data_IF_974679103456
#
_entry.id   IF_974679103456
#
_cell.length_a   1.000
_cell.length_b   1.000
_cell.length_c   1.000
_cell.angle_alpha   90.00
_cell.angle_beta   90.00
_cell.angle_gamma   90.00
#
_symmetry.space_group_name_H-M   'P 1'
#
loop_
_entity.id
_entity.type
_entity.pdbx_description
1 polymer ?
#
# COMPACT_ATOMS: atom_id res chain seq x y z
N UNK A 1 18.28 3.83 -29.90
CA UNK A 1 18.83 2.48 -29.36
C UNK A 1 18.39 1.33 -29.39
N UNK A 2 17.29 1.51 -28.45
CA UNK A 2 16.75 -0.19 -28.21
C UNK A 2 15.77 -0.61 -29.37
N UNK A 3 14.87 0.05 -29.66
CA UNK A 3 13.75 -0.12 -30.72
C UNK A 3 14.07 0.10 -31.74
N UNK A 4 15.01 1.18 -32.11
CA UNK A 4 15.46 1.56 -33.65
C UNK A 4 16.48 0.89 -34.18
N UNK A 5 17.70 0.90 -33.67
CA UNK A 5 19.21 0.70 -33.81
C UNK A 5 19.16 -1.07 -33.69
N UNK A 6 18.83 -0.99 -32.79
CA UNK A 6 18.87 -2.75 -32.29
C UNK A 6 17.62 -3.80 -32.62
N UNK A 7 16.69 -2.60 -33.26
CA UNK A 7 15.37 -3.51 -33.37
C UNK A 7 14.37 -4.64 -33.02
N UNK A 8 14.78 -3.95 -31.45
CA UNK A 8 14.36 -4.80 -30.34
C UNK A 8 12.28 -4.64 -30.41
N UNK A 9 11.94 -6.02 -30.23
CA UNK A 9 10.38 -6.17 -30.26
C UNK A 9 9.60 -5.42 -29.04
N UNK A 10 8.46 -5.44 -28.95
CA UNK A 10 7.74 -5.45 -28.07
C UNK A 10 7.74 -3.84 -27.61
N UNK A 11 8.33 -2.66 -28.31
CA UNK A 11 8.24 -1.34 -27.91
C UNK A 11 6.62 -0.65 -27.84
N UNK A 12 6.63 -0.53 -26.85
CA UNK A 12 4.68 0.31 -26.84
C UNK A 12 5.06 1.63 -26.65
N UNK A 13 4.67 2.19 -27.53
CA UNK A 13 4.52 4.04 -27.96
C UNK A 13 3.75 4.57 -27.13
N UNK A 14 4.57 6.09 -26.94
CA UNK A 14 3.81 7.00 -26.29
C UNK A 14 3.98 8.33 -27.09
N UNK A 15 3.30 9.43 -26.42
CA UNK A 15 3.03 10.54 -27.23
C UNK A 15 4.30 10.84 -27.83
N UNK A 16 5.01 10.72 -26.72
CA UNK A 16 6.82 10.97 -27.37
C UNK A 16 7.45 10.00 -27.76
N UNK A 17 7.26 8.77 -27.87
CA UNK A 17 8.53 7.66 -28.63
C UNK A 17 7.82 6.44 -27.93
N UNK A 18 8.80 5.79 -27.79
CA UNK A 18 9.04 4.38 -27.44
C UNK A 18 9.22 4.58 -25.90
N UNK A 19 8.38 3.79 -25.00
CA UNK A 19 8.42 3.89 -23.67
C UNK A 19 9.41 3.29 -22.86
N UNK A 20 10.08 3.54 -22.23
CA UNK A 20 11.35 2.61 -22.09
C UNK A 20 10.60 2.14 -20.20
N UNK A 21 9.63 2.43 -19.83
CA UNK A 21 9.03 1.86 -18.29
C UNK A 21 9.37 0.78 -17.68
N UNK A 22 9.78 0.41 -16.69
CA UNK A 22 10.50 -0.47 -15.72
C UNK A 22 9.36 -1.98 -16.61
N UNK A 23 8.38 -1.89 -16.61
CA UNK A 23 7.28 -3.26 -17.10
C UNK A 23 7.46 -3.22 -18.68
N UNK A 24 8.02 -2.66 -19.19
CA UNK A 24 7.91 -2.55 -20.98
C UNK A 24 9.66 -3.38 -20.87
N UNK A 25 10.63 -2.92 -20.36
CA UNK A 25 11.84 -3.25 -20.54
C UNK A 25 12.35 -4.90 -19.51
N UNK A 26 11.19 -4.81 -18.22
CA UNK A 26 11.32 -5.99 -17.18
C UNK A 26 11.27 -7.05 -18.66
N UNK A 27 9.97 -7.32 -19.87
CA UNK A 27 9.73 -8.20 -20.22
C UNK A 27 10.75 -8.36 -21.48
N UNK A 28 11.94 -7.54 -21.67
CA UNK A 28 12.92 -7.96 -22.86
C UNK A 28 14.20 -7.78 -21.68
N UNK A 29 14.16 -8.18 -20.90
CA UNK A 29 15.87 -8.48 -20.07
C UNK A 29 16.04 -9.99 -19.95
N UNK A 30 15.46 -10.73 -20.04
CA UNK A 30 15.36 -12.40 -19.84
C UNK A 30 16.51 -12.50 -21.14
N UNK A 31 15.91 -11.91 -22.58
CA UNK A 31 16.55 -12.57 -23.53
C UNK A 31 17.65 -11.37 -24.01
N UNK A 32 17.80 -10.01 -23.22
CA UNK A 32 18.04 -8.88 -24.13
C UNK A 32 19.59 -8.28 -22.73
N UNK A 33 20.73 -8.56 -22.56
CA UNK A 33 21.54 -8.43 -21.85
C UNK A 33 21.59 -7.01 -21.52
N UNK A 34 21.48 -6.31 -22.20
CA UNK A 34 22.02 -4.48 -22.79
C UNK A 34 20.86 -3.92 -21.73
N UNK A 35 19.19 -4.58 -21.94
CA UNK A 35 18.12 -4.63 -21.28
C UNK A 35 18.29 -4.74 -19.66
N UNK A 36 18.91 -5.62 -19.69
CA UNK A 36 19.36 -5.98 -17.97
C UNK A 36 20.20 -5.14 -17.38
N UNK A 37 20.88 -4.76 -17.63
CA UNK A 37 22.11 -3.89 -17.32
C UNK A 37 21.33 -2.14 -17.06
N UNK A 38 20.64 -1.58 -17.81
CA UNK A 38 20.09 -0.13 -18.30
C UNK A 38 19.04 -0.71 -16.57
N UNK A 39 18.31 -1.51 -16.75
CA UNK A 39 17.35 -1.59 -15.41
C UNK A 39 18.30 -1.89 -13.77
N UNK A 40 19.71 -1.86 -13.91
CA UNK A 40 20.41 -1.74 -13.34
C UNK A 40 20.91 -1.11 -12.87
N UNK A 41 21.32 0.10 -14.01
CA UNK A 41 21.89 1.21 -13.95
C UNK A 41 20.41 2.01 -13.53
N UNK A 42 19.76 2.10 -13.83
CA UNK A 42 18.48 2.69 -13.42
C UNK A 42 18.20 2.72 -11.68
N UNK A 43 18.28 1.35 -11.64
CA UNK A 43 17.88 0.99 -10.15
C UNK A 43 18.98 1.74 -9.42
N UNK A 44 20.05 1.75 -9.67
CA UNK A 44 21.26 1.97 -8.83
C UNK A 44 21.29 3.81 -8.52
N UNK A 45 20.96 3.99 -10.02
CA UNK A 45 21.16 5.95 -10.34
C UNK A 45 19.99 6.26 -9.45
N UNK A 46 18.90 5.50 -9.22
CA UNK A 46 17.81 6.21 -8.55
C UNK A 46 17.94 6.19 -7.13
N UNK A 47 18.66 5.36 -6.60
CA UNK A 47 19.53 5.31 -5.42
C UNK A 47 20.71 5.92 -4.56
N UNK A 48 21.23 6.44 -5.60
CA UNK A 48 22.33 7.39 -5.44
C UNK A 48 21.52 9.03 -5.30
N UNK A 49 20.84 9.27 -6.61
CA UNK A 49 20.63 10.41 -6.51
C UNK A 49 19.72 10.75 -6.06
N UNK A 50 18.46 10.08 -5.76
CA UNK A 50 16.98 10.59 -4.61
C UNK A 50 17.62 10.19 -3.51
N UNK A 51 18.26 9.02 -2.96
CA UNK A 51 18.36 8.61 -1.43
C UNK A 51 19.40 8.32 -1.09
N UNK A 52 20.63 9.18 -1.71
CA UNK A 52 21.61 9.21 -1.06
C UNK A 52 21.88 10.89 -1.13
N UNK A 53 22.51 11.15 -2.65
CA UNK A 53 22.96 12.82 -3.12
C UNK A 53 21.98 13.88 -2.43
N UNK A 54 20.56 13.49 -2.94
CA UNK A 54 19.68 14.55 -2.74
C UNK A 54 18.94 14.63 -1.37
N UNK A 55 19.12 13.38 -1.06
CA UNK A 55 18.79 13.26 0.74
C UNK A 55 19.65 14.08 1.51
N UNK A 56 21.34 13.67 1.47
CA UNK A 56 22.45 14.55 2.10
C UNK A 56 21.57 16.45 2.31
N UNK A 57 21.48 16.34 1.29
CA UNK A 57 21.03 18.23 0.73
C UNK A 57 20.15 18.47 1.74
N UNK A 58 19.50 17.96 2.47
CA UNK A 58 17.82 18.05 3.54
C UNK A 58 18.60 17.69 5.42
N UNK A 59 19.96 17.58 4.95
CA UNK A 59 20.63 16.98 7.21
C UNK A 59 20.93 18.70 7.59
N UNK A 60 20.37 18.98 8.43
CA UNK A 60 20.55 19.87 9.08
C UNK A 60 21.73 19.95 9.61
N UNK A 61 21.85 21.44 10.43
CA UNK A 61 23.15 21.27 11.60
C UNK A 61 22.93 20.91 12.63
N UNK A 62 22.01 19.94 12.75
CA UNK A 62 21.15 19.07 14.15
C UNK A 62 21.60 17.62 13.25
N UNK A 63 22.02 17.18 12.57
CA UNK A 63 22.08 16.02 11.72
C UNK A 63 20.68 15.22 11.76
N UNK A 64 19.56 16.21 12.00
CA UNK A 64 18.31 16.17 11.04
C UNK A 64 17.24 16.14 9.67
N UNK A 65 16.72 15.56 9.11
CA UNK A 65 16.09 15.51 8.14
C UNK A 65 14.14 15.80 8.41
N UNK A 66 13.75 17.31 8.31
CA UNK A 66 12.45 17.76 8.57
C UNK A 66 11.85 17.71 7.14
N UNK A 67 11.01 16.79 6.82
CA UNK A 67 10.17 16.58 5.92
C UNK A 67 8.77 17.24 6.55
N UNK A 68 7.77 17.52 5.26
CA UNK A 68 6.59 18.42 5.70
C UNK A 68 5.42 17.43 5.35
N UNK A 69 4.60 17.10 5.75
CA UNK A 69 3.41 16.07 6.03
C UNK A 69 2.24 17.07 5.17
N UNK A 70 1.84 17.09 3.85
CA UNK A 70 0.60 17.64 3.06
C UNK A 70 -0.65 16.88 3.44
N UNK A 71 -1.17 17.45 4.45
CA UNK A 71 -2.72 17.04 4.52
C UNK A 71 -3.89 17.33 3.88
N UNK A 72 -3.47 18.11 2.64
CA UNK A 72 -4.75 18.54 1.89
C UNK A 72 -4.50 18.32 0.54
N UNK A 73 -3.45 17.76 0.37
CA UNK A 73 -2.90 17.29 -1.33
C UNK A 73 -3.42 16.16 -1.73
N UNK A 74 -3.49 14.87 -1.24
CA UNK A 74 -4.42 13.51 -2.17
C UNK A 74 -6.08 13.57 -1.58
N UNK A 75 -6.28 12.96 -2.73
CA UNK A 75 -7.78 12.72 -2.76
C UNK A 75 -8.71 11.55 -2.19
N UNK A 76 -7.65 11.03 -1.82
CA UNK A 76 -8.42 9.94 -0.48
C UNK A 76 -7.87 10.40 0.68
N UNK A 77 -6.85 11.43 1.05
CA UNK A 77 -7.27 11.95 2.44
C UNK A 77 -5.88 11.33 3.18
N UNK A 78 -4.97 10.31 2.37
CA UNK A 78 -3.72 9.93 3.31
C UNK A 78 -2.98 11.45 3.69
N UNK A 79 -1.92 11.40 3.99
CA UNK A 79 -0.86 12.12 3.92
C UNK A 79 -0.13 11.83 2.79
N UNK A 80 0.44 13.32 2.42
CA UNK A 80 1.67 13.16 1.38
C UNK A 80 2.93 13.60 2.23
N UNK A 81 4.26 13.47 1.99
CA UNK A 81 5.38 13.95 2.32
C UNK A 81 5.85 14.64 1.42
N UNK A 82 6.99 15.71 1.39
CA UNK A 82 7.64 16.34 0.53
C UNK A 82 9.01 17.29 1.33
N UNK A 83 9.86 17.53 0.48
CA UNK A 83 10.89 18.29 1.12
C UNK A 83 11.90 17.74 2.09
N UNK A 84 12.20 16.38 2.29
CA UNK A 84 12.10 15.23 1.36
C UNK A 84 10.62 14.18 1.49
N UNK A 85 10.41 13.83 0.85
CA UNK A 85 9.58 12.74 0.70
C UNK A 85 10.07 11.40 1.61
N UNK A 86 9.80 11.36 2.59
CA UNK A 86 10.47 10.33 4.09
C UNK A 86 9.05 8.89 3.50
N UNK A 87 7.94 8.86 2.87
CA UNK A 87 6.99 8.08 2.88
C UNK A 87 7.44 6.38 1.49
N UNK A 88 8.99 7.20 1.15
CA UNK A 88 8.94 6.27 0.00
C UNK A 88 10.28 5.92 -0.20
N UNK A 89 11.16 5.87 1.19
CA UNK A 89 12.17 5.11 1.56
C UNK A 89 12.37 4.04 0.96
N UNK A 90 13.35 2.89 0.08
CA UNK A 90 13.10 1.93 -0.39
C UNK A 90 12.85 0.84 0.77
N UNK A 91 12.65 -0.09 0.45
CA UNK A 91 12.44 -1.34 1.36
C UNK A 91 12.18 -2.79 0.54
N UNK A 92 11.65 -2.68 -1.00
CA UNK A 92 11.54 -3.97 -1.67
C UNK A 92 12.42 -4.63 -2.26
N UNK A 93 13.76 -4.09 -2.34
CA UNK A 93 15.02 -4.52 -2.97
C UNK A 93 16.22 -4.51 -1.78
N UNK A 94 16.47 -5.78 -1.39
CA UNK A 94 18.00 -5.51 -0.40
C UNK A 94 18.90 -4.15 -0.90
N UNK A 95 19.38 -3.81 -1.33
CA UNK A 95 20.18 -2.94 -2.10
C UNK A 95 19.87 -1.41 -1.06
N UNK A 96 18.22 -1.64 -1.51
CA UNK A 96 17.47 -0.31 -1.28
C UNK A 96 17.27 -0.45 0.22
N UNK A 97 16.59 -1.81 0.95
CA UNK A 97 16.24 -1.94 2.23
C UNK A 97 17.58 -1.06 2.90
N UNK A 98 18.82 -1.58 2.70
CA UNK A 98 20.31 -1.20 3.34
C UNK A 98 20.40 0.56 3.46
N UNK A 99 19.34 0.93 2.35
CA UNK A 99 19.77 2.99 3.00
C UNK A 99 18.70 3.14 4.31
N UNK A 100 18.46 2.04 4.60
CA UNK A 100 17.40 2.78 5.89
C UNK A 100 17.72 2.49 6.91
N UNK A 101 19.40 1.96 7.23
CA UNK A 101 20.04 2.26 7.90
C UNK A 101 21.23 3.35 8.80
N UNK A 102 20.92 3.87 7.09
CA UNK A 102 21.80 5.51 7.87
C UNK A 102 20.23 6.41 8.82
N UNK A 103 18.93 6.06 8.55
CA UNK A 103 18.04 6.90 9.55
C UNK A 103 18.42 6.08 10.94
N UNK A 104 18.77 7.04 11.85
CA UNK A 104 19.38 6.61 13.91
C UNK A 104 18.02 7.41 14.39
N UNK A 105 17.86 6.49 15.52
CA UNK A 105 17.47 7.65 16.66
C UNK A 105 18.63 8.42 16.78
N UNK A 106 18.01 9.43 18.37
CA UNK A 106 18.58 10.41 19.18
C UNK A 106 19.69 8.89 19.91
N UNK A 107 21.31 9.52 20.05
CA UNK A 107 22.12 8.20 21.40
C UNK A 107 21.28 7.47 22.28
N UNK A 108 21.42 6.63 22.77
CA UNK A 108 20.33 5.90 23.50
C UNK A 108 19.28 5.60 23.23
N UNK A 109 18.92 6.03 22.10
CA UNK A 109 17.39 5.88 22.01
C UNK A 109 17.28 4.49 21.08
N UNK A 110 15.40 4.10 20.83
CA UNK A 110 15.37 3.22 19.63
C UNK A 110 14.60 3.96 18.81
N UNK A 111 14.38 2.99 17.81
CA UNK A 111 12.86 3.26 17.15
C UNK A 111 12.01 2.15 17.31
N UNK A 112 10.62 2.35 17.56
CA UNK A 112 9.60 1.58 17.16
C UNK A 112 8.62 2.10 16.60
N UNK A 113 8.15 1.10 15.88
CA UNK A 113 7.72 0.21 14.26
C UNK A 113 6.09 -0.25 14.24
N UNK A 114 5.61 0.56 14.15
CA UNK A 114 3.60 -0.17 13.94
C UNK A 114 3.41 -0.29 13.04
N UNK A 115 2.32 -1.22 12.22
CA UNK A 115 2.12 -1.13 10.81
C UNK A 115 0.43 -2.25 10.69
N UNK A 116 0.23 -1.52 10.48
CA UNK A 116 -1.46 -2.53 10.12
C UNK A 116 -1.40 -3.50 9.35
N UNK A 117 -1.73 -4.69 10.31
CA UNK A 117 -1.79 -5.59 9.14
C UNK A 117 -3.01 -5.68 8.15
N UNK A 118 -2.49 -5.83 7.07
CA UNK A 118 -3.74 -5.54 6.33
C UNK A 118 -5.32 -4.81 6.60
N UNK A 119 -5.04 -3.53 6.63
CA UNK A 119 -5.64 -2.47 7.19
C UNK A 119 -7.23 -2.71 6.07
N UNK A 120 -6.68 -2.23 4.36
CA UNK A 120 -7.67 -2.42 3.32
C UNK A 120 -8.41 -3.38 3.45
N UNK A 121 -8.07 -4.89 3.31
CA UNK A 121 -8.54 -5.88 3.47
C UNK A 121 -9.79 -5.98 4.58
N UNK A 122 -9.07 -6.15 5.86
CA UNK A 122 -10.13 -5.84 7.39
C UNK A 122 -11.29 -4.90 6.85
N UNK A 123 -10.88 -3.71 6.13
CA UNK A 123 -11.87 -2.33 5.87
C UNK A 123 -12.92 -3.19 5.34
N UNK A 124 -12.28 -3.57 3.80
CA UNK A 124 -13.12 -4.32 3.01
C UNK A 124 -14.30 -5.80 3.19
N UNK A 125 -13.58 -6.44 4.24
CA UNK A 125 -14.37 -7.54 4.94
C UNK A 125 -15.43 -6.79 5.59
N UNK A 126 -15.04 -5.73 6.59
CA UNK A 126 -16.28 -5.35 7.44
C UNK A 126 -17.21 -4.44 7.13
N UNK A 127 -17.21 -3.90 5.68
CA UNK A 127 -18.25 -2.64 4.77
C UNK A 127 -18.99 -3.34 4.29
N UNK A 128 -18.13 -4.53 3.72
CA UNK A 128 -19.18 -5.43 2.91
C UNK A 128 -20.23 -6.72 3.42
N UNK A 129 -19.59 -6.70 4.30
CA UNK A 129 -20.57 -7.84 5.18
C UNK A 129 -20.18 -8.93 4.73
N UNK A 130 -19.18 -9.81 3.77
CA UNK A 130 -19.03 -10.67 3.78
C UNK A 130 -18.61 -11.96 4.52
N UNK A 131 -19.52 -12.80 4.82
CA UNK A 131 -19.40 -13.38 6.33
C UNK A 131 -18.14 -14.27 6.37
N UNK A 132 -17.70 -14.67 4.91
CA UNK A 132 -16.39 -16.09 5.02
C UNK A 132 -15.53 -14.98 4.78
N UNK A 133 -15.39 -13.99 4.60
CA UNK A 133 -14.18 -12.89 4.57
C UNK A 133 -14.07 -12.38 5.84
N UNK A 134 -15.09 -12.31 6.73
CA UNK A 134 -14.75 -11.49 8.18
C UNK A 134 -14.17 -12.69 9.19
N UNK A 135 -15.30 -14.12 8.84
CA UNK A 135 -14.54 -15.35 9.58
C UNK A 135 -13.27 -15.71 9.43
N UNK A 136 -13.12 -15.56 8.06
CA UNK A 136 -11.08 -16.07 7.63
C UNK A 136 -10.58 -14.77 8.95
N UNK A 137 -10.88 -13.63 8.96
CA UNK A 137 -10.02 -12.47 9.43
C UNK A 137 -10.10 -13.48 11.65
N UNK A 138 -11.14 -13.64 11.46
CA UNK A 138 -11.59 -13.48 12.72
C UNK A 138 -10.82 -15.01 13.29
N UNK A 139 -10.98 -15.92 12.37
CA UNK A 139 -10.11 -16.90 12.79
C UNK A 139 -8.56 -16.94 12.45
N UNK A 140 -7.76 -15.80 12.32
CA UNK A 140 -6.41 -15.39 11.82
C UNK A 140 -5.77 -16.23 10.78
N UNK A 141 -6.85 -16.65 10.16
CA UNK A 141 -6.44 -17.62 8.59
C UNK A 141 -5.40 -16.31 8.09
N UNK A 142 -4.66 -16.98 7.17
CA UNK A 142 -4.06 -16.35 6.33
C UNK A 142 -4.60 -16.04 4.83
N UNK A 143 -5.22 -14.67 5.11
CA UNK A 143 -6.14 -14.51 3.34
C UNK A 143 -5.95 -14.76 2.03
N UNK A 144 -4.75 -14.46 2.38
CA UNK A 144 -4.06 -15.09 1.39
C UNK A 144 -3.69 -16.51 0.18
N UNK A 145 -3.44 -16.93 1.51
CA UNK A 145 -3.27 -18.40 1.18
C UNK A 145 -4.42 -19.06 1.08
N UNK A 146 -6.02 -18.73 2.05
CA UNK A 146 -7.34 -18.83 1.55
C UNK A 146 -8.06 -18.66 0.58
N UNK A 147 -7.71 -17.37 -0.08
CA UNK A 147 -8.37 -17.12 -1.48
C UNK A 147 -7.37 -17.99 -2.33
N UNK A 148 -5.82 -17.82 -2.34
CA UNK A 148 -5.10 -18.67 -3.09
C UNK A 148 -5.78 -20.30 -3.25
N UNK A 149 -6.42 -20.99 -2.29
CA UNK A 149 -7.00 -22.20 -2.13
C UNK A 149 -8.42 -22.30 -2.79
N UNK A 150 -9.15 -21.38 -2.43
CA UNK A 150 -10.46 -21.08 -3.50
C UNK A 150 -10.17 -20.72 -4.98
N UNK A 151 -9.31 -20.17 -5.27
CA UNK A 151 -9.10 -19.68 -6.63
C UNK A 151 -8.54 -20.60 -7.66
N UNK A 152 -7.59 -21.16 -7.08
CA UNK A 152 -6.81 -22.57 -7.48
C UNK A 152 -7.17 -23.03 -7.60
N UNK A 153 -8.70 -23.71 -6.71
CA UNK A 153 -9.06 -25.55 -6.73
C UNK A 153 -8.53 -25.93 -5.72
N UNK A 154 -7.35 -26.17 -5.09
CA UNK A 154 -6.50 -26.72 -4.28
C UNK A 154 -6.37 -26.87 -2.51
N UNK A 155 -5.99 -27.62 -1.98
CA UNK A 155 -6.62 -27.72 -0.52
C UNK A 155 -5.29 -26.87 -0.28
N UNK A 156 -6.05 -26.04 1.39
CA UNK A 156 -5.00 -24.94 1.78
C UNK A 156 -3.56 -25.18 1.97
N UNK A 157 -3.45 -26.79 2.52
CA UNK A 157 -2.27 -27.06 2.69
C UNK A 157 -0.97 -27.28 1.28
N UNK A 158 -1.71 -27.58 -0.21
CA UNK A 158 -1.05 -27.24 -1.42
C UNK A 158 -1.35 -25.83 -1.99
N UNK A 159 -1.44 -24.91 -1.31
CA UNK A 159 -0.85 -23.52 -1.75
C UNK A 159 0.48 -23.35 -1.48
N UNK A 160 0.90 -23.31 -2.90
CA UNK A 160 2.41 -22.92 -2.84
C UNK A 160 2.73 -21.36 -2.64
N UNK A 161 3.92 -20.92 -2.77
CA UNK A 161 4.09 -19.39 -2.64
C UNK A 161 3.90 -19.03 -4.02
N UNK A 162 3.79 -19.09 -4.97
CA UNK A 162 3.33 -18.51 -6.24
C UNK A 162 2.19 -18.70 -5.98
N UNK A 163 1.11 -19.08 -5.76
CA UNK A 163 -0.41 -19.16 -5.97
C UNK A 163 -0.51 -18.13 -4.95
N UNK A 164 0.54 -18.22 -3.19
CA UNK A 164 -0.49 -17.18 -2.49
C UNK A 164 -0.35 -15.61 -2.73
N UNK A 165 1.19 -15.51 -4.04
CA UNK A 165 1.54 -14.45 -4.38
C UNK A 165 0.40 -13.62 -5.27
N UNK A 166 -0.08 -14.68 -6.13
CA UNK A 166 -0.64 -14.33 -7.27
C UNK A 166 -2.29 -13.72 -6.67
N UNK A 167 -2.88 -14.91 -5.97
CA UNK A 167 -3.65 -14.50 -4.70
C UNK A 167 -3.85 -12.83 -3.92
N UNK A 168 -2.59 -12.59 -3.29
CA UNK A 168 -2.27 -11.51 -3.15
C UNK A 168 -2.39 -10.21 -4.12
N UNK A 169 -1.90 -10.36 -5.01
CA UNK A 169 -2.28 -9.41 -6.43
C UNK A 169 -3.70 -9.67 -6.61
N UNK A 170 -4.24 -10.31 -6.13
CA UNK A 170 -5.62 -10.32 -7.02
C UNK A 170 -6.65 -9.60 -5.42
N UNK A 171 -6.64 -10.01 -4.77
CA UNK A 171 -7.03 -9.10 -3.57
C UNK A 171 -6.97 -7.77 -3.43
N UNK A 172 -5.37 -7.52 -3.29
CA UNK A 172 -5.22 -5.71 -3.58
C UNK A 172 -5.66 -5.68 -5.03
N UNK A 173 -5.50 -5.97 -6.30
CA UNK A 173 -6.04 -5.82 -7.38
C UNK A 173 -7.71 -5.59 -7.28
N UNK A 174 -8.56 -6.02 -6.41
CA UNK A 174 -10.39 -6.31 -5.77
C UNK A 174 -10.36 -4.88 -5.62
N UNK A 175 -9.55 -4.48 -4.43
CA UNK A 175 -9.23 -3.69 -3.40
C UNK A 175 -9.57 -2.42 -4.21
N UNK A 176 -8.37 -2.30 -5.00
CA UNK A 176 -8.22 -0.91 -6.56
C UNK A 176 -9.29 -1.53 -7.58
N UNK A 177 -10.17 -1.83 -7.86
CA UNK A 177 -11.36 -2.04 -8.52
C UNK A 177 -10.39 -2.31 -10.34
N UNK A 178 -9.26 -3.35 -9.98
CA UNK A 178 -8.37 -3.71 -11.16
C UNK A 178 -9.58 -4.78 -12.51
N UNK A 179 -9.09 -4.17 -13.30
CA UNK A 179 -9.85 -4.89 -14.72
C UNK A 179 -9.01 -6.25 -14.73
N UNK A 180 -9.55 -7.51 -15.35
CA UNK A 180 -8.98 -8.25 -16.09
C UNK A 180 -7.61 -8.34 -17.09
N UNK A 181 -7.69 -6.83 -18.03
CA UNK A 181 -6.42 -6.49 -18.45
C UNK A 181 -5.38 -5.85 -17.49
N UNK A 182 -5.48 -4.82 -16.07
CA UNK A 182 -4.62 -4.77 -14.83
C UNK A 182 -3.87 -6.34 -14.50
N UNK A 183 -5.03 -6.72 -13.95
CA UNK A 183 -4.23 -7.87 -13.50
C UNK A 183 -3.49 -9.25 -14.10
N UNK A 184 -3.95 -9.48 -15.75
CA UNK A 184 -3.41 -10.16 -16.36
C UNK A 184 -1.73 -9.07 -16.60
N UNK A 185 -1.34 -7.88 -16.53
CA UNK A 185 -0.42 -7.66 -16.14
C UNK A 185 0.37 -7.69 -15.26
N UNK A 186 0.27 -7.73 -14.05
CA UNK A 186 0.44 -7.73 -13.05
C UNK A 186 1.12 -8.90 -13.21
N UNK A 187 0.32 -10.17 -13.20
CA UNK A 187 0.57 -11.45 -13.21
C UNK A 187 0.79 -12.26 -13.95
N UNK A 188 1.82 -11.15 -15.36
CA UNK A 188 1.71 -12.20 -16.47
C UNK A 188 1.46 -13.83 -17.19
N UNK A 189 -0.16 -13.02 -16.70
CA UNK A 189 -0.91 -14.26 -17.13
C UNK A 189 -2.01 -14.09 -18.51
N UNK A 190 -3.16 -14.70 -19.25
CA UNK A 190 -3.39 -14.41 -19.87
C UNK A 190 -5.06 -13.26 -19.53
N UNK A 191 -5.40 -12.67 -20.74
CA UNK A 191 -6.52 -12.11 -20.03
C UNK A 191 -7.47 -13.13 -19.54
N UNK A 192 -7.44 -14.44 -19.86
CA UNK A 192 -8.71 -15.06 -19.83
C UNK A 192 -8.93 -15.74 -18.09
N UNK A 193 -7.74 -16.27 -17.63
CA UNK A 193 -7.01 -16.74 -16.39
C UNK A 193 -7.48 -15.68 -15.61
N UNK A 194 -6.78 -14.36 -16.20
CA UNK A 194 -7.37 -13.36 -14.92
C UNK A 194 -8.73 -12.42 -14.57
N UNK A 195 -9.66 -12.91 -16.39
CA UNK A 195 -10.68 -12.79 -15.85
C UNK A 195 -11.47 -14.01 -14.80
N UNK A 196 -11.09 -15.68 -15.11
CA UNK A 196 -11.64 -16.52 -13.94
C UNK A 196 -11.12 -16.40 -12.54
N UNK A 197 -9.84 -15.81 -12.33
CA UNK A 197 -9.38 -15.52 -11.02
C UNK A 197 -10.71 -14.19 -10.22
N UNK A 198 -10.74 -13.17 -11.16
CA UNK A 198 -11.65 -12.22 -10.33
C UNK A 198 -13.36 -13.02 -10.34
N UNK A 199 -13.36 -13.49 -11.65
CA UNK A 199 -14.96 -14.26 -10.98
C UNK A 199 -15.32 -15.12 -9.94
N UNK A 200 -13.92 -16.35 -9.89
CA UNK A 200 -13.58 -17.24 -8.62
C UNK A 200 -13.82 -16.13 -7.36
N UNK A 201 -12.93 -15.31 -7.18
CA UNK A 201 -12.85 -14.35 -6.10
C UNK A 201 -14.43 -14.14 -5.61
N UNK A 202 -14.90 -13.66 -6.77
CA UNK A 202 -16.52 -13.02 -6.50
C UNK A 202 -17.35 -14.09 -6.57
N UNK A 203 -17.33 -15.59 -6.94
CA UNK A 203 -17.98 -16.32 -6.37
C UNK A 203 -18.09 -16.57 -4.58
N UNK A 204 -16.31 -16.58 -4.35
CA UNK A 204 -16.04 -16.83 -2.95
C UNK A 204 -16.82 -15.91 -2.19
N UNK A 205 -16.81 -14.61 -2.58
CA UNK A 205 -16.79 -13.58 -1.80
C UNK A 205 -18.20 -12.91 -2.56
N UNK A 206 -19.53 -13.29 -2.26
CA UNK A 206 -20.43 -12.57 -3.41
C UNK A 206 -20.89 -11.30 -2.73
N UNK A 207 -20.55 -11.20 -1.38
CA UNK A 207 -21.03 -9.64 -0.85
C UNK A 207 -20.31 -8.70 -0.87
N UNK A 208 -19.19 -9.15 -1.49
CA UNK A 208 -17.72 -8.34 -1.77
C UNK A 208 -18.36 -7.42 -2.80
N UNK A 209 -18.52 -8.33 -3.93
CA UNK A 209 -18.68 -7.76 -5.42
C UNK A 209 -20.19 -7.29 -4.81
N UNK A 210 -21.51 -7.55 -4.76
CA UNK A 210 -22.33 -6.36 -4.52
C UNK A 210 -21.93 -4.84 -3.66
N UNK A 211 -21.49 -5.50 -2.51
CA UNK A 211 -20.79 -3.96 -1.88
C UNK A 211 -20.12 -3.33 -2.86
N UNK A 212 -19.29 -3.43 -3.68
CA UNK A 212 -18.82 -2.65 -4.75
C UNK A 212 -19.56 -2.35 -5.80
N UNK A 213 -20.54 -2.94 -6.32
CA UNK A 213 -21.28 -2.67 -7.23
C UNK A 213 -22.46 -1.53 -6.96
N UNK A 214 -22.99 -1.56 -5.63
CA UNK A 214 -23.32 -0.42 -4.56
C UNK A 214 -22.86 0.94 -4.91
N UNK A 215 -21.21 0.47 -4.02
CA UNK A 215 -20.77 2.03 -4.10
C UNK A 215 -20.84 2.74 -5.37
N UNK A 216 -20.29 1.85 -6.51
CA UNK A 216 -20.73 2.74 -7.84
C UNK A 216 -22.00 3.44 -8.21
N UNK A 217 -22.66 2.49 -8.00
CA UNK A 217 -24.58 3.25 -8.24
C UNK A 217 -24.52 4.00 -7.02
N UNK A 218 -24.52 4.12 -6.24
CA UNK A 218 -24.38 5.34 -5.24
C UNK A 218 -23.45 6.27 -5.73
N UNK A 219 -22.49 6.18 -6.08
CA UNK A 219 -21.44 7.14 -6.73
C UNK A 219 -22.32 7.96 -7.78
N UNK A 220 -22.61 7.01 -8.59
CA UNK A 220 -23.19 7.65 -9.86
C UNK A 220 -24.51 8.57 -9.60
N UNK A 221 -25.03 8.34 -8.37
CA UNK A 221 -26.53 9.31 -8.04
C UNK A 221 -25.83 10.45 -7.44
N UNK A 222 -25.27 10.42 -6.35
CA UNK A 222 -24.66 10.93 -5.65
C UNK A 222 -23.50 11.95 -6.10
N UNK A 223 -22.38 11.47 -6.95
CA UNK A 223 -21.66 11.99 -7.88
C UNK A 223 -20.08 12.50 -6.71
N UNK A 224 -20.21 11.41 -5.42
CA UNK A 224 -19.42 11.10 -4.96
C UNK A 224 -18.76 9.82 -4.35
N UNK A 225 -17.98 9.62 -3.66
CA UNK A 225 -17.32 8.33 -2.81
C UNK A 225 -17.75 8.66 -1.65
N UNK A 226 -18.18 8.12 -0.62
CA UNK A 226 -17.68 8.75 0.54
C UNK A 226 -17.15 7.52 1.76
N UNK A 227 -16.51 8.12 2.56
CA UNK A 227 -15.53 6.98 3.80
C UNK A 227 -16.51 6.36 4.98
N UNK A 228 -16.51 5.49 5.41
CA UNK A 228 -16.51 5.00 6.40
C UNK A 228 -16.84 6.14 7.98
N UNK A 229 -16.01 7.25 7.80
CA UNK A 229 -15.99 8.66 9.03
C UNK A 229 -16.78 9.73 8.26
N UNK A 230 -17.13 9.55 6.77
CA UNK A 230 -17.94 10.71 6.36
C UNK A 230 -17.09 11.56 5.34
N UNK A 231 -15.49 11.14 4.96
CA UNK A 231 -14.92 11.74 4.43
C UNK A 231 -15.40 11.81 2.77
N UNK A 232 -15.83 12.59 2.11
CA UNK A 232 -16.24 12.74 0.80
C UNK A 232 -15.13 13.10 -0.50
N UNK A 233 -15.16 12.59 -1.64
CA UNK A 233 -14.21 12.77 -2.66
C UNK A 233 -15.49 12.69 -4.06
N UNK A 234 -15.65 13.93 -4.15
CA UNK A 234 -15.92 14.33 -5.54
C UNK A 234 -15.84 13.25 -7.21
N UNK A 235 -16.46 12.75 -7.95
CA UNK A 235 -16.01 12.14 -8.60
C UNK A 235 -16.42 12.20 -10.41
N UNK A 236 -16.53 13.72 -10.50
CA UNK A 236 -16.76 14.26 -11.86
C UNK A 236 -16.81 13.13 -13.15
N UNK A 237 -15.28 12.45 -13.44
CA UNK A 237 -15.86 11.17 -14.19
C UNK A 237 -16.65 10.35 -14.57
N UNK A 238 -17.55 10.29 -13.48
CA UNK A 238 -18.80 9.58 -13.26
C UNK A 238 -19.63 9.82 -14.31
N UNK A 239 -19.63 11.52 -14.99
CA UNK A 239 -20.39 12.25 -15.84
C UNK A 239 -19.99 12.09 -17.82
N UNK A 240 -18.57 11.72 -17.41
CA UNK A 240 -18.11 11.62 -18.59
C UNK A 240 -18.35 11.21 -19.83
N UNK A 241 -18.69 10.91 -21.21
CA UNK A 241 -19.60 10.04 -22.37
C UNK A 241 -18.40 9.01 -22.84
N UNK A 242 -16.73 9.75 -22.30
CA UNK A 242 -15.80 9.15 -22.71
C UNK A 242 -15.65 7.64 -21.61
N UNK A 243 -15.71 6.53 -22.42
CA UNK A 243 -15.96 5.23 -21.46
C UNK A 243 -14.51 5.01 -20.60
N UNK A 244 -13.44 5.03 -21.17
CA UNK A 244 -12.24 5.20 -20.49
C UNK A 244 -12.01 5.93 -18.98
N UNK A 245 -12.60 7.20 -18.91
CA UNK A 245 -12.82 8.18 -17.95
C UNK A 245 -14.04 7.84 -17.06
N UNK A 246 -15.12 7.29 -17.85
CA UNK A 246 -16.12 7.22 -16.79
C UNK A 246 -15.32 5.45 -15.84
N UNK A 247 -14.85 4.52 -16.67
CA UNK A 247 -14.54 3.63 -16.08
C UNK A 247 -13.43 3.42 -14.74
N UNK A 248 -12.61 4.69 -15.17
CA UNK A 248 -11.79 5.17 -14.21
C UNK A 248 -12.46 5.69 -12.84
N UNK A 249 -13.83 6.81 -12.94
CA UNK A 249 -14.55 6.87 -11.95
C UNK A 249 -15.24 6.16 -11.04
N UNK A 250 -15.53 4.74 -11.95
CA UNK A 250 -16.00 3.72 -11.27
C UNK A 250 -14.95 3.06 -10.02
N UNK A 251 -13.91 2.61 -10.87
CA UNK A 251 -12.95 2.37 -10.05
C UNK A 251 -12.02 3.49 -8.92
N UNK A 252 -12.45 4.56 -8.79
CA UNK A 252 -12.41 5.81 -7.84
C UNK A 252 -13.63 5.51 -7.02
N UNK A 253 -14.88 5.36 -7.42
CA UNK A 253 -15.50 4.92 -6.69
C UNK A 253 -16.02 3.89 -5.74
N UNK A 254 -15.56 2.77 -6.56
CA UNK A 254 -14.77 1.36 -5.58
C UNK A 254 -13.52 1.41 -4.31
N UNK A 255 -12.50 2.88 -4.92
CA UNK A 255 -11.68 2.29 -3.95
C UNK A 255 -11.34 3.16 -2.63
N UNK A 256 -12.27 4.19 -2.89
CA UNK A 256 -11.96 5.66 -2.39
C UNK A 256 -12.65 5.28 -0.85
N UNK A 257 -13.95 4.61 -0.76
CA UNK A 257 -14.19 3.88 0.52
C UNK A 257 -13.33 3.28 0.99
N UNK A 258 -12.95 2.26 1.04
CA UNK A 258 -11.52 1.25 1.29
C UNK A 258 -10.49 2.46 2.13
N UNK A 259 -9.68 3.23 0.75
CA UNK A 259 -8.29 3.29 0.91
C UNK A 259 -8.35 4.52 1.95
N UNK A 260 -9.77 5.48 1.51
CA UNK A 260 -10.00 7.08 2.24
C UNK A 260 -10.25 6.61 3.82
N UNK A 261 -10.95 4.98 4.35
CA UNK A 261 -11.04 4.69 5.27
C UNK A 261 -9.90 4.72 6.07
N UNK A 262 -9.13 3.93 5.66
CA UNK A 262 -7.87 3.35 5.86
C UNK A 262 -6.52 4.94 6.55
N UNK A 263 -6.70 6.05 5.60
CA UNK A 263 -5.93 6.94 5.56
C UNK A 263 -7.19 7.49 6.52
N UNK A 264 -8.73 7.50 7.17
CA UNK A 264 -8.62 7.94 8.76
C UNK A 264 -8.61 7.40 9.68
N UNK A 265 -9.08 6.25 9.67
CA UNK A 265 -8.40 5.16 10.33
C UNK A 265 -6.65 5.80 11.40
N UNK A 266 -6.05 5.77 10.15
CA UNK A 266 -4.28 6.27 10.56
C UNK A 266 -4.42 7.62 11.05
N UNK A 267 -5.01 8.88 10.79
CA UNK A 267 -5.17 9.54 10.98
C UNK A 267 -5.81 9.70 12.96
N UNK A 268 -6.70 8.85 13.27
CA UNK A 268 -7.37 8.84 14.11
C UNK A 268 -6.36 8.22 15.29
N UNK A 269 -6.00 7.08 14.39
CA UNK A 269 -4.60 6.50 15.64
C UNK A 269 -3.58 7.15 15.94
N UNK A 270 -3.28 8.10 14.79
CA UNK A 270 -1.55 9.12 15.32
C UNK A 270 -2.36 9.97 16.13
N UNK A 271 -3.24 10.43 16.49
CA UNK A 271 -3.91 11.83 17.60
C UNK A 271 -4.29 10.65 18.90
N UNK A 272 -4.60 9.62 18.85
CA UNK A 272 -4.48 8.43 19.70
C UNK A 272 -3.49 7.99 20.46
N UNK A 273 -2.24 7.75 19.89
CA UNK A 273 -1.22 7.67 20.35
C UNK A 273 -0.54 8.57 20.89
N UNK A 274 -0.80 9.97 19.88
CA UNK A 274 -0.22 11.30 20.84
C UNK A 274 -0.71 11.29 21.89
N UNK A 275 -1.53 11.40 22.19
CA UNK A 275 -2.47 11.64 23.76
C UNK A 275 -2.11 10.98 24.66
N UNK A 276 -2.26 9.60 24.21
CA UNK A 276 -1.73 8.78 25.09
C UNK A 276 -0.37 8.18 25.27
N UNK A 277 0.56 8.52 24.80
CA UNK A 277 2.33 9.32 25.17
C UNK A 277 2.37 10.31 25.77
N UNK A 278 1.63 11.65 25.62
CA UNK A 278 2.02 12.58 26.54
C UNK A 278 0.55 12.62 27.97
N UNK A 279 -0.26 11.81 27.70
CA UNK A 279 -0.44 11.92 28.99
C UNK A 279 0.25 10.87 30.20
N UNK A 280 0.99 9.67 29.29
CA UNK A 280 1.85 9.08 30.23
C UNK A 280 3.04 9.41 30.71
N UNK A 281 3.06 11.15 30.30
CA UNK A 281 4.39 11.83 30.36
C UNK A 281 5.83 11.47 29.91
N UNK A 282 5.44 10.35 28.99
CA UNK A 282 6.71 9.91 28.27
C UNK A 282 7.48 10.85 26.91
N UNK A 283 8.79 10.85 26.77
CA UNK A 283 9.56 11.29 26.12
C UNK A 283 9.60 11.33 24.77
N UNK A 284 9.59 9.87 24.34
CA UNK A 284 9.60 8.84 22.58
C UNK A 284 8.34 9.77 22.21
N UNK A 285 8.69 9.91 20.81
CA UNK A 285 7.80 10.85 20.02
C UNK A 285 7.03 10.28 18.99
N UNK A 286 6.48 10.57 18.68
CA UNK A 286 6.07 10.16 16.58
C UNK A 286 6.90 10.95 15.71
N UNK A 287 7.73 9.90 15.13
CA UNK A 287 8.34 10.91 14.01
C UNK A 287 7.61 10.89 12.65
N UNK A 288 7.27 9.62 12.00
CA UNK A 288 6.92 9.51 10.55
C UNK A 288 5.85 8.91 11.16
N UNK A 289 4.88 8.96 9.88
CA UNK A 289 3.61 8.08 9.51
C UNK A 289 3.84 7.61 8.07
N UNK A 290 3.93 6.79 7.70
CA UNK A 290 4.39 6.23 6.47
C UNK A 290 3.37 5.14 6.17
N UNK A 291 2.31 5.28 5.01
CA UNK A 291 0.86 4.95 4.94
C UNK A 291 -0.03 3.96 5.88
N UNK A 292 0.25 3.03 6.35
CA UNK A 292 -0.21 1.75 7.45
C UNK A 292 0.55 2.12 8.70
N UNK A 293 1.49 2.53 8.57
CA UNK A 293 2.92 2.41 9.65
C UNK A 293 3.15 3.84 10.21
N UNK A 294 3.36 3.90 11.36
CA UNK A 294 3.38 4.85 12.58
C UNK A 294 4.91 3.97 13.65
N UNK A 295 5.91 5.36 13.14
CA UNK A 295 7.44 5.09 13.38
C UNK A 295 7.58 6.38 14.66
N UNK A 296 8.06 5.63 15.84
CA UNK A 296 8.13 6.37 17.32
C UNK A 296 9.81 6.53 17.68
N UNK A 297 10.30 7.55 18.14
CA UNK A 297 11.67 7.76 18.24
C UNK A 297 11.28 7.29 19.71
N UNK A 298 11.94 6.14 20.52
CA UNK A 298 11.61 6.00 21.50
C UNK A 298 12.58 5.74 22.75
N UNK A 299 12.34 6.16 24.02
CA UNK A 299 13.40 6.92 24.70
C UNK A 299 13.88 5.77 25.75
N UNK A 300 15.31 4.96 26.21
CA UNK A 300 15.66 4.28 26.55
C UNK A 300 14.80 3.74 28.07
N UNK A 301 13.78 2.49 28.27
CA UNK A 301 13.24 2.55 29.16
C UNK A 301 11.45 2.42 29.13
N UNK A 302 11.24 3.04 28.25
CA UNK A 302 9.82 3.62 27.59
C UNK A 302 9.56 2.25 26.33
N UNK A 303 10.10 1.44 26.00
CA UNK A 303 10.09 0.74 25.40
C UNK A 303 8.76 -0.52 25.39
N UNK A 304 8.81 -1.03 26.32
CA UNK A 304 7.46 -1.60 26.79
C UNK A 304 6.07 -0.79 26.40
N UNK A 305 6.28 0.38 27.15
CA UNK A 305 4.96 1.25 27.35
C UNK A 305 4.79 1.76 25.99
N UNK A 306 5.26 2.19 25.01
CA UNK A 306 4.91 2.62 23.76
C UNK A 306 4.76 1.66 22.87
N UNK A 307 5.33 -0.01 22.74
CA UNK A 307 4.77 -0.97 22.36
C UNK A 307 2.96 -0.96 22.45
N UNK A 308 3.04 -0.96 23.97
CA UNK A 308 1.67 -1.09 24.64
C UNK A 308 0.27 0.45 24.35
N UNK A 309 1.12 1.43 24.03
CA UNK A 309 0.32 2.45 23.40
C UNK A 309 0.80 2.35 22.09
N UNK A 310 1.15 1.59 21.55
CA UNK A 310 0.65 1.89 20.07
C UNK A 310 -0.28 0.69 19.13
N UNK A 311 -0.43 -0.66 20.37
CA UNK A 311 -1.30 -1.16 19.94
C UNK A 311 -2.63 -0.94 20.22
N UNK A 312 -2.72 -0.59 21.58
CA UNK A 312 -4.21 0.24 21.90
C UNK A 312 -4.52 1.21 21.43
N UNK A 313 -3.18 2.16 20.87
CA UNK A 313 -3.80 3.25 20.18
C UNK A 313 -4.51 3.03 18.76
N UNK A 314 -3.60 2.27 17.57
CA UNK A 314 -4.04 1.78 17.10
C UNK A 314 -4.92 0.95 16.26
N UNK A 315 -4.98 -0.29 17.57
CA UNK A 315 -5.97 -1.40 17.33
C UNK A 315 -7.54 -0.67 17.44
N UNK A 316 -7.47 0.49 19.20
CA UNK A 316 -8.78 1.26 18.75
C UNK A 316 -9.49 2.03 18.19
N UNK A 317 -8.23 2.73 17.24
CA UNK A 317 -8.93 3.52 16.21
C UNK A 317 -9.84 3.40 15.40
N UNK A 318 -10.97 2.50 15.43
CA UNK A 318 -12.08 2.42 15.00
C UNK A 318 -12.72 0.93 15.72
N UNK A 319 -14.37 1.30 15.15
CA UNK A 319 -14.92 0.03 15.65
C UNK A 319 -15.36 -0.73 14.26
N UNK A 320 -14.75 -2.23 14.10
CA UNK A 320 -15.08 -2.22 13.09
C UNK A 320 -16.00 -3.83 13.12
N UNK A 321 -16.26 -4.39 12.38
CA UNK A 321 -17.00 -6.45 12.34
C UNK A 321 -15.29 -7.02 12.43
N UNK A 322 -14.37 -6.91 11.76
CA UNK A 322 -13.20 -7.38 12.30
C UNK A 322 -12.48 -6.51 12.68
N UNK A 323 -11.15 -7.07 13.86
CA UNK A 323 -10.62 -6.52 14.37
C UNK A 323 -9.21 -5.55 13.84
N UNK A 324 -9.23 -4.69 14.00
CA UNK A 324 -7.52 -3.87 13.63
C UNK A 324 -6.90 -4.87 14.15
N UNK A 325 -5.52 -5.27 13.51
CA UNK A 325 -4.63 -5.84 14.33
C UNK A 325 -3.08 -4.64 13.88
N UNK A 326 -2.05 -5.44 15.05
CA UNK A 326 -0.85 -4.03 14.57
C UNK A 326 0.63 -5.10 14.73
N UNK A 327 1.22 -5.24 13.80
CA UNK A 327 2.77 -5.87 14.06
C UNK A 327 3.91 -4.69 14.34
N UNK A 328 4.53 -4.88 15.42
CA UNK A 328 5.44 -4.08 16.60
C UNK A 328 6.76 -4.14 16.84
N UNK A 329 7.27 -3.54 15.98
CA UNK A 329 9.07 -3.82 15.70
C UNK A 329 9.94 -2.68 16.11
N UNK A 330 10.94 -3.20 17.12
CA UNK A 330 12.38 -2.34 17.18
C UNK A 330 13.26 -2.52 17.03
N UNK A 331 14.43 -1.51 16.63
CA UNK A 331 15.28 -1.80 15.92
C UNK A 331 15.85 -0.40 16.49
N UNK A 332 17.41 -0.56 16.63
CA UNK A 332 18.38 0.69 16.77
C UNK A 332 18.40 1.85 15.75
N UNK A 333 18.01 1.30 14.41
CA UNK A 333 17.95 1.98 12.93
C UNK A 333 16.63 1.46 12.43
N UNK A 334 16.25 2.55 11.20
CA UNK A 334 15.14 2.29 10.83
C UNK A 334 15.03 0.98 9.55
N UNK A 335 16.00 0.55 9.65
CA UNK A 335 16.39 -1.04 8.57
C UNK A 335 15.90 -2.02 9.80
N UNK A 336 16.77 -2.12 11.10
CA UNK A 336 16.09 -3.04 12.35
C UNK A 336 14.81 -2.89 12.58
N UNK A 337 13.95 -1.47 13.05
CA UNK A 337 12.90 -1.67 13.20
C UNK A 337 11.51 -2.24 12.48
N UNK A 338 11.96 -2.50 11.45
CA UNK A 338 10.85 -2.88 10.63
C UNK A 338 11.32 -4.16 9.66
#
# INVERSE_FOLDING_TARGET
ILFEKMGLPGGKKTKSGYSTAADVLEKLAEDQPIVAKILGYRSVYKLKNTYTDALADYIDDSGRIHSTFNQTVTATGRLSSADPNLQNIPIRTERGRELRRVFIPREGWSFTDADYSQIELRILASLSGDEKLIKAFLEGQDIHASTAAHVFHVDYDEVTPQMRRNAKAVNFGIVYGISSFGLSENLSISRAEAKEYIDQYFETFPRVKAYLDELVASAKQSGAAVTYFGRRRPIPELKESNFMRRQFGERVAMNMPVQGTAADIMKIAMVRVHEMLKESGLQSRLILQIHDELLIETAPGEEEQVERILKEGMMGAASLAVPLTVDVNRGRDFYDAH
#
